data_IF_880293657566
#
_entry.id   IF_880293657566
#
_cell.length_a   1.000
_cell.length_b   1.000
_cell.length_c   1.000
_cell.angle_alpha   90.00
_cell.angle_beta   90.00
_cell.angle_gamma   90.00
#
_symmetry.space_group_name_H-M   'P 1'
#
loop_
_entity.id
_entity.type
_entity.pdbx_description
1 polymer ?
#
# COMPACT_ATOMS: atom_id res chain seq x y z
N UNK A 1 -20.75 -61.87 -47.87
CA UNK A 1 -19.59 -61.34 -47.15
C UNK A 1 -19.34 -59.90 -48.02
N UNK A 2 -20.16 -58.79 -47.86
CA UNK A 2 -19.72 -57.25 -48.48
C UNK A 2 -19.34 -56.46 -47.77
N UNK A 3 -18.14 -56.64 -47.26
CA UNK A 3 -17.48 -54.74 -46.43
C UNK A 3 -18.26 -53.98 -47.38
N UNK A 4 -18.66 -52.73 -46.42
CA UNK A 4 -18.88 -51.85 -47.35
C UNK A 4 -17.94 -50.59 -45.95
N UNK A 5 -17.03 -49.98 -47.28
CA UNK A 5 -16.43 -48.68 -46.66
C UNK A 5 -17.39 -47.66 -46.54
N UNK A 6 -17.13 -46.86 -45.36
CA UNK A 6 -18.25 -45.65 -45.40
C UNK A 6 -16.62 -44.92 -45.19
N UNK A 7 -17.01 -43.85 -46.64
CA UNK A 7 -15.84 -42.71 -46.89
C UNK A 7 -16.64 -41.50 -45.83
N UNK A 8 -15.80 -41.06 -44.86
CA UNK A 8 -16.13 -39.99 -44.36
C UNK A 8 -15.35 -39.25 -45.05
N UNK A 9 -15.79 -38.19 -45.97
CA UNK A 9 -15.29 -36.61 -46.14
C UNK A 9 -15.22 -35.45 -45.23
N UNK A 10 -14.04 -35.56 -44.32
CA UNK A 10 -13.52 -34.01 -44.08
C UNK A 10 -13.94 -32.84 -44.36
N UNK A 11 -15.21 -31.54 -43.94
CA UNK A 11 -15.09 -30.50 -45.17
C UNK A 11 -14.03 -29.89 -44.23
N UNK A 12 -12.82 -29.42 -44.45
CA UNK A 12 -11.98 -28.39 -43.49
C UNK A 12 -12.67 -27.44 -44.06
N UNK A 13 -13.17 -26.54 -43.83
CA UNK A 13 -14.07 -25.37 -42.97
C UNK A 13 -12.21 -24.29 -42.97
N UNK A 14 -12.00 -23.54 -43.52
CA UNK A 14 -11.17 -22.29 -43.76
C UNK A 14 -11.22 -20.97 -42.87
N UNK A 15 -11.22 -21.09 -41.36
CA UNK A 15 -11.49 -19.89 -40.46
C UNK A 15 -10.40 -18.93 -41.27
N UNK A 16 -10.37 -17.85 -41.53
CA UNK A 16 -9.41 -17.04 -41.98
C UNK A 16 -9.53 -16.52 -40.62
N UNK A 17 -8.09 -16.47 -40.01
CA UNK A 17 -7.51 -15.97 -39.14
C UNK A 17 -7.60 -14.42 -39.56
N UNK A 18 -8.68 -13.11 -39.16
CA UNK A 18 -8.09 -12.02 -38.93
C UNK A 18 -7.21 -11.83 -38.32
N UNK A 19 -5.93 -11.69 -38.19
CA UNK A 19 -4.93 -11.18 -37.33
C UNK A 19 -5.30 -9.93 -37.38
N UNK A 20 -6.11 -9.27 -36.57
CA UNK A 20 -5.72 -7.81 -36.18
C UNK A 20 -4.38 -7.64 -35.75
N UNK A 21 -3.88 -7.06 -36.51
CA UNK A 21 -2.50 -5.96 -36.33
C UNK A 21 -2.94 -4.96 -35.38
N UNK A 22 -2.45 -5.60 -33.92
CA UNK A 22 -2.39 -4.60 -32.54
C UNK A 22 -1.65 -3.25 -33.57
N UNK A 23 -1.99 -3.03 -33.63
CA UNK A 23 -1.01 -1.30 -34.03
C UNK A 23 -0.09 -0.93 -32.54
N UNK A 24 1.31 -1.17 -33.00
CA UNK A 24 2.42 -1.20 -31.82
C UNK A 24 1.96 0.62 -31.52
N UNK A 25 1.05 0.66 -30.40
CA UNK A 25 0.84 1.90 -29.56
C UNK A 25 2.63 2.23 -29.06
N UNK A 26 3.09 3.26 -29.23
CA UNK A 26 4.58 3.62 -29.06
C UNK A 26 4.36 4.04 -27.52
N UNK A 27 5.04 3.06 -26.45
CA UNK A 27 5.53 2.88 -25.46
C UNK A 27 5.58 4.47 -25.10
N UNK A 28 5.14 5.22 -23.91
CA UNK A 28 5.52 6.20 -23.31
C UNK A 28 7.08 6.07 -22.33
N UNK A 29 7.60 6.51 -23.06
CA UNK A 29 9.09 6.55 -22.01
C UNK A 29 8.88 7.88 -20.92
N UNK A 30 9.86 7.19 -19.52
CA UNK A 30 10.63 8.25 -18.66
C UNK A 30 11.18 9.90 -19.32
N UNK A 31 11.91 9.65 -20.45
CA UNK A 31 12.71 10.32 -21.02
C UNK A 31 11.74 11.40 -22.01
N UNK A 32 10.49 11.04 -22.06
CA UNK A 32 9.33 11.84 -22.71
C UNK A 32 8.82 13.24 -22.16
N UNK A 33 8.74 12.84 -20.65
CA UNK A 33 8.33 13.66 -19.61
C UNK A 33 9.49 14.48 -19.42
N UNK A 34 9.36 15.90 -18.42
CA UNK A 34 10.50 17.07 -17.92
C UNK A 34 9.39 17.49 -16.99
N UNK A 35 9.52 16.59 -15.45
CA UNK A 35 9.25 17.19 -14.28
C UNK A 35 10.09 18.43 -13.99
N UNK A 36 9.19 19.22 -13.42
CA UNK A 36 9.86 20.66 -12.57
C UNK A 36 8.99 20.32 -10.79
N UNK A 37 9.98 20.15 -10.09
CA UNK A 37 9.47 20.43 -9.12
C UNK A 37 8.66 21.64 -8.82
N UNK A 38 7.50 21.28 -7.77
CA UNK A 38 7.03 22.15 -7.63
C UNK A 38 6.84 22.39 -5.86
N UNK A 39 6.63 21.23 -5.34
CA UNK A 39 6.80 21.38 -4.03
C UNK A 39 7.73 20.15 -3.67
N UNK A 40 8.30 19.98 -2.76
CA UNK A 40 8.79 19.05 -2.08
C UNK A 40 8.99 18.72 -0.49
N UNK A 41 8.79 17.80 0.30
CA UNK A 41 9.10 17.59 1.82
C UNK A 41 9.99 16.55 1.74
N UNK A 42 10.70 16.38 3.53
CA UNK A 42 11.65 16.11 3.77
C UNK A 42 11.09 14.73 3.88
N UNK A 43 11.68 13.37 3.30
CA UNK A 43 11.37 12.20 3.22
C UNK A 43 12.80 11.29 3.72
N UNK A 44 12.32 9.77 4.26
CA UNK A 44 13.82 8.84 4.37
C UNK A 44 14.23 8.21 3.19
N UNK A 45 15.18 7.51 3.44
CA UNK A 45 15.96 6.66 2.12
C UNK A 45 14.81 6.06 1.65
N UNK A 46 15.09 5.48 0.10
CA UNK A 46 13.99 4.49 -0.10
C UNK A 46 14.28 2.88 0.27
N UNK A 47 13.27 2.07 1.10
CA UNK A 47 13.72 0.72 0.76
C UNK A 47 12.70 0.07 0.32
N UNK A 48 13.00 -0.92 0.41
CA UNK A 48 13.13 -2.41 -0.38
C UNK A 48 11.78 -3.46 0.87
N UNK A 49 11.06 -3.97 0.68
CA UNK A 49 9.59 -4.57 0.95
C UNK A 49 10.18 -6.23 0.39
N UNK A 50 10.79 -6.15 -0.49
CA UNK A 50 10.58 -6.92 -1.47
C UNK A 50 9.61 -8.26 -1.62
N UNK A 51 9.83 -9.65 -1.81
CA UNK A 51 8.67 -10.42 -1.65
C UNK A 51 8.15 -10.55 -0.22
N UNK A 52 7.32 -9.37 -0.01
CA UNK A 52 5.95 -9.41 1.53
C UNK A 52 5.23 -8.50 0.95
N UNK A 53 4.11 -8.94 1.68
CA UNK A 53 2.73 -8.41 1.08
C UNK A 53 2.57 -6.92 2.32
N UNK A 54 3.70 -6.73 2.53
CA UNK A 54 3.62 -5.35 3.51
C UNK A 54 3.95 -4.04 2.88
N UNK A 55 3.49 -3.58 2.14
CA UNK A 55 3.43 -2.44 1.35
C UNK A 55 2.61 -1.02 2.38
N UNK A 56 1.68 -1.29 3.08
CA UNK A 56 1.32 -0.46 4.09
C UNK A 56 1.83 -0.08 5.19
N UNK A 57 2.63 -1.17 5.76
CA UNK A 57 3.94 -0.95 6.76
C UNK A 57 5.07 0.05 6.11
N UNK A 58 5.48 -0.47 5.54
CA UNK A 58 6.35 0.61 4.83
C UNK A 58 6.31 1.71 4.52
N UNK A 59 4.96 2.26 3.77
CA UNK A 59 4.68 3.51 3.38
C UNK A 59 4.22 4.31 4.26
N UNK A 60 3.49 3.74 5.57
CA UNK A 60 2.92 4.45 6.78
C UNK A 60 4.30 4.82 7.75
N UNK A 61 5.48 3.86 7.48
CA UNK A 61 6.34 4.39 8.41
C UNK A 61 7.14 5.44 8.06
N UNK A 62 7.31 4.98 6.55
CA UNK A 62 8.04 6.38 5.44
C UNK A 62 7.47 8.04 5.91
N UNK A 63 6.30 7.89 5.93
CA UNK A 63 5.36 9.05 6.66
C UNK A 63 5.34 9.30 7.54
N UNK A 64 5.16 8.41 8.79
CA UNK A 64 5.22 8.61 10.17
C UNK A 64 7.30 9.45 10.22
N UNK A 65 7.80 8.94 10.07
CA UNK A 65 9.42 9.48 9.67
C UNK A 65 9.37 10.65 9.12
N UNK A 66 8.46 10.93 8.54
CA UNK A 66 8.66 13.06 7.67
C UNK A 66 7.63 13.33 8.53
N UNK A 67 6.56 12.75 9.26
CA UNK A 67 5.92 13.19 10.71
C UNK A 67 6.92 14.12 11.24
N UNK A 68 8.19 12.84 11.65
CA UNK A 68 8.89 13.33 13.14
C UNK A 68 9.97 14.71 12.58
N UNK A 69 10.48 14.41 11.36
CA UNK A 69 11.39 15.48 10.38
C UNK A 69 10.72 16.46 11.00
N UNK A 70 9.26 16.89 10.01
CA UNK A 70 8.69 17.99 10.17
C UNK A 70 8.69 18.42 11.99
N UNK A 71 8.17 18.04 12.70
CA UNK A 71 7.66 18.13 14.24
C UNK A 71 8.78 18.32 14.81
N UNK A 72 9.79 17.75 14.45
CA UNK A 72 11.48 18.11 15.09
C UNK A 72 12.56 19.05 14.64
N UNK A 73 11.60 19.54 13.33
CA UNK A 73 12.51 20.37 12.54
C UNK A 73 13.74 19.75 12.03
N UNK A 74 14.17 18.83 11.96
CA UNK A 74 15.60 17.84 11.78
C UNK A 74 15.40 18.47 10.15
N UNK A 75 17.11 18.96 9.95
CA UNK A 75 17.71 19.10 8.69
C UNK A 75 18.92 18.61 8.24
N UNK A 76 19.34 17.30 9.26
CA UNK A 76 20.39 17.09 8.52
C UNK A 76 19.53 14.93 8.42
N UNK A 77 19.68 14.51 7.35
CA UNK A 77 19.12 13.15 6.97
C UNK A 77 20.02 12.24 7.78
N UNK A 78 21.05 12.32 8.66
CA UNK A 78 21.71 11.71 9.70
C UNK A 78 20.75 11.59 11.18
N UNK A 79 19.76 12.40 10.80
CA UNK A 79 18.97 12.40 12.11
C UNK A 79 17.65 12.38 12.01
N UNK A 80 17.53 11.61 10.46
CA UNK A 80 16.30 11.51 10.52
C UNK A 80 16.02 9.80 10.95
N UNK A 81 15.04 9.45 11.54
CA UNK A 81 14.48 8.24 12.29
C UNK A 81 14.44 7.25 10.88
N UNK A 82 15.42 6.09 11.58
CA UNK A 82 14.69 5.23 10.69
C UNK A 82 14.01 3.83 11.49
N UNK A 83 12.76 3.44 11.16
CA UNK A 83 11.76 2.79 12.26
C UNK A 83 11.58 1.34 11.33
N UNK A 84 11.37 0.72 12.17
CA UNK A 84 11.61 -1.20 12.14
C UNK A 84 10.39 -1.50 11.47
N UNK A 85 9.68 -1.35 10.42
CA UNK A 85 8.97 -2.21 9.40
C UNK A 85 8.44 -3.42 10.36
N UNK A 86 9.19 -4.33 10.08
CA UNK A 86 8.96 -5.80 10.77
C UNK A 86 8.45 -5.96 11.86
N UNK A 87 8.76 -5.03 12.59
CA UNK A 87 8.53 -4.70 13.86
C UNK A 87 6.88 -4.66 14.39
N UNK A 88 6.32 -3.60 13.80
CA UNK A 88 5.01 -3.58 12.86
C UNK A 88 4.43 -4.52 12.72
N UNK A 89 5.02 -5.08 11.15
CA UNK A 89 4.50 -6.22 10.68
C UNK A 89 4.15 -7.32 11.77
N UNK A 90 4.98 -8.40 12.54
CA UNK A 90 5.06 -9.27 13.28
C UNK A 90 3.93 -8.79 14.21
N UNK A 91 3.79 -7.60 14.59
CA UNK A 91 2.71 -7.35 15.89
C UNK A 91 1.19 -7.13 15.35
N UNK A 92 1.02 -6.87 13.94
CA UNK A 92 0.20 -7.06 13.02
C UNK A 92 -0.24 -8.31 13.16
N UNK A 93 0.71 -8.92 12.51
CA UNK A 93 0.25 -10.96 12.05
C UNK A 93 -0.17 -11.62 13.54
N UNK A 94 0.17 -11.15 14.69
CA UNK A 94 0.07 -11.33 16.02
C UNK A 94 -1.75 -10.82 16.29
N UNK A 95 -1.78 -10.07 16.31
CA UNK A 95 -3.29 -9.58 16.29
C UNK A 95 -4.18 -9.90 15.30
N UNK A 96 -3.49 -9.81 14.14
CA UNK A 96 -4.51 -10.54 12.99
C UNK A 96 -4.73 -11.98 13.47
N UNK A 97 -3.88 -12.96 14.13
CA UNK A 97 -4.02 -14.44 14.61
C UNK A 97 -5.22 -14.46 15.74
N UNK A 98 -4.89 -13.81 16.49
CA UNK A 98 -5.77 -13.60 17.50
C UNK A 98 -7.63 -13.45 17.10
N UNK A 99 -7.12 -12.03 15.94
CA UNK A 99 -9.09 -11.82 16.00
C UNK A 99 -9.30 -12.54 14.57
N UNK A 100 -8.88 -13.48 14.32
CA UNK A 100 -8.91 -14.38 12.59
C UNK A 100 -9.38 -15.87 13.53
N UNK A 101 -8.79 -16.20 15.03
CA UNK A 101 -9.42 -17.42 15.77
C UNK A 101 -11.06 -16.96 16.44
N UNK A 102 -10.67 -15.31 16.58
CA UNK A 102 -11.99 -15.31 17.57
C UNK A 102 -13.19 -15.06 16.52
N UNK A 103 -12.83 -14.86 15.02
CA UNK A 103 -14.01 -14.81 14.74
C UNK A 103 -14.10 -15.80 13.78
N UNK A 104 -13.95 -17.14 14.29
CA UNK A 104 -14.01 -18.67 13.78
C UNK A 104 -13.30 -19.16 12.28
N UNK A 105 -12.41 -18.19 11.90
CA UNK A 105 -11.63 -18.41 10.43
C UNK A 105 -12.34 -17.63 9.54
N UNK A 106 -13.48 -16.91 9.97
CA UNK A 106 -14.03 -15.72 9.16
C UNK A 106 -13.45 -14.14 8.64
N UNK A 107 -12.08 -13.88 8.69
CA UNK A 107 -11.50 -13.35 8.55
C UNK A 107 -10.42 -13.45 7.18
N UNK A 108 -10.29 -12.28 6.71
CA UNK A 108 -8.96 -12.34 5.64
C UNK A 108 -8.04 -12.63 6.63
N UNK A 109 -7.01 -13.37 6.21
CA UNK A 109 -5.67 -14.07 6.41
C UNK A 109 -4.86 -13.51 5.52
N UNK A 110 -3.82 -12.67 5.38
CA UNK A 110 -2.80 -12.78 4.34
C UNK A 110 -1.99 -11.38 4.53
N UNK A 111 -1.12 -10.97 4.26
CA UNK A 111 0.17 -10.30 4.46
C UNK A 111 -0.23 -8.95 4.38
N UNK A 112 -1.30 -8.19 3.60
CA UNK A 112 -1.92 -7.11 3.45
C UNK A 112 -2.92 -6.47 4.81
N UNK A 113 -2.50 -5.04 4.44
CA UNK A 113 -3.05 -4.07 6.11
C UNK A 113 -3.54 -2.80 5.61
N UNK A 114 -4.29 -1.79 6.58
CA UNK A 114 -4.64 -0.86 6.22
C UNK A 114 -3.04 0.08 6.61
N UNK A 115 -3.58 1.63 6.71
CA UNK A 115 -2.62 2.23 7.41
C UNK A 115 -2.87 2.40 8.85
N UNK A 116 -4.52 2.39 8.79
CA UNK A 116 -4.92 2.48 10.56
C UNK A 116 -4.72 1.07 11.44
N UNK A 117 -4.45 0.58 11.21
CA UNK A 117 -3.17 -0.75 11.34
C UNK A 117 -2.48 -0.56 12.19
N UNK A 118 -1.29 0.40 11.21
CA UNK A 118 -0.03 0.23 11.81
C UNK A 118 -0.20 1.71 12.93
N UNK A 119 -0.82 2.30 12.80
CA UNK A 119 -1.17 3.32 13.87
C UNK A 119 -1.76 2.53 15.22
N UNK A 120 -2.93 1.69 14.80
CA UNK A 120 -2.97 0.82 16.04
C UNK A 120 -1.96 0.14 16.78
N UNK A 121 -0.89 -0.53 15.89
CA UNK A 121 0.05 -1.47 16.56
C UNK A 121 1.14 0.10 17.24
N UNK A 122 0.93 0.83 16.69
CA UNK A 122 2.09 1.69 17.73
C UNK A 122 1.61 2.25 18.67
N UNK A 123 -0.07 2.47 18.62
CA UNK A 123 -0.93 3.01 20.27
C UNK A 123 -0.31 1.51 21.00
N UNK A 124 -0.53 0.93 20.60
CA UNK A 124 -0.32 -0.35 21.60
C UNK A 124 0.87 -0.85 22.13
N UNK A 125 1.70 -0.81 21.47
CA UNK A 125 3.51 -1.64 21.01
C UNK A 125 4.58 -0.35 20.94
N UNK A 126 4.25 0.84 20.77
CA UNK A 126 5.20 1.32 20.49
C UNK A 126 5.64 1.56 18.83
N UNK A 127 7.11 1.71 18.82
CA UNK A 127 7.80 1.41 17.74
C UNK A 127 9.42 1.48 18.32
N UNK A 128 10.00 0.84 17.24
CA UNK A 128 12.05 0.28 17.29
C UNK A 128 12.33 0.75 16.19
N UNK A 129 13.96 1.80 16.24
CA UNK A 129 14.90 1.84 14.90
C UNK A 129 14.41 0.42 14.59
N UNK A 130 14.85 0.50 13.05
CA UNK A 130 15.46 -0.23 12.42
C UNK A 130 16.90 -1.43 12.87
N UNK A 131 17.78 -0.31 13.46
CA UNK A 131 19.04 -0.61 14.24
C UNK A 131 19.10 -1.99 15.35
N UNK A 132 17.77 -1.46 15.99
CA UNK A 132 17.71 -2.37 17.00
C UNK A 132 16.89 -3.75 16.61
N UNK A 133 16.02 -3.96 15.76
CA UNK A 133 15.23 -5.07 15.35
C UNK A 133 15.07 -4.89 13.57
N UNK A 134 15.27 -5.93 12.87
CA UNK A 134 15.40 -6.13 11.47
C UNK A 134 14.36 -7.10 11.14
N UNK A 135 14.13 -8.19 12.31
CA UNK A 135 12.72 -9.31 11.72
C UNK A 135 12.98 -9.78 10.78
N UNK A 136 14.18 -9.99 10.19
CA UNK A 136 14.60 -11.29 9.27
C UNK A 136 15.77 -11.91 10.00
N UNK A 137 15.36 -13.05 10.49
CA UNK A 137 15.81 -14.03 10.87
C UNK A 137 16.05 -15.59 10.16
N UNK A 138 15.53 -15.57 8.66
CA UNK A 138 15.16 -16.43 8.16
C UNK A 138 16.38 -16.66 6.86
N UNK A 139 17.55 -15.96 7.00
CA UNK A 139 18.78 -16.08 6.32
C UNK A 139 18.36 -15.42 5.08
N UNK A 140 17.58 -14.46 4.65
CA UNK A 140 17.76 -13.06 3.73
C UNK A 140 17.64 -11.66 4.53
N UNK A 141 18.65 -11.09 3.34
CA UNK A 141 18.67 -9.49 3.92
C UNK A 141 17.90 -8.44 3.46
N UNK A 142 16.49 -9.31 3.01
CA UNK A 142 15.42 -8.63 2.69
C UNK A 142 14.01 -9.18 2.58
N UNK A 143 13.09 -9.32 2.90
CA UNK A 143 11.80 -9.59 3.41
C UNK A 143 11.57 -10.43 2.38
N UNK A 144 11.30 -11.62 2.64
CA UNK A 144 10.78 -12.98 1.74
C UNK A 144 9.48 -13.63 2.90
N UNK A 145 8.23 -13.33 2.70
CA UNK A 145 7.53 -13.74 3.88
C UNK A 145 6.52 -15.13 3.79
N UNK A 146 6.41 -15.34 2.53
CA UNK A 146 5.44 -16.37 1.48
C UNK A 146 5.30 -17.65 2.55
N UNK A 147 6.38 -18.09 3.19
CA UNK A 147 6.26 -19.31 3.69
C UNK A 147 6.36 -18.67 5.30
N UNK A 148 6.54 -18.22 6.19
CA UNK A 148 5.84 -17.46 6.99
C UNK A 148 4.50 -17.50 7.10
N UNK A 149 3.77 -16.68 6.19
CA UNK A 149 2.22 -16.50 5.54
C UNK A 149 1.51 -17.96 5.76
N UNK A 150 2.14 -18.70 5.01
CA UNK A 150 1.62 -19.75 4.49
C UNK A 150 1.36 -20.64 6.24
N UNK A 151 2.79 -20.89 7.03
CA UNK A 151 2.53 -21.52 8.37
C UNK A 151 1.96 -20.96 9.52
N UNK A 152 2.08 -19.75 9.65
CA UNK A 152 1.03 -18.99 10.34
C UNK A 152 -0.53 -19.13 10.21
N UNK A 153 -1.01 -19.08 8.51
CA UNK A 153 -2.12 -19.72 8.03
C UNK A 153 -2.76 -20.99 8.19
N UNK A 154 -1.56 -21.79 7.78
CA UNK A 154 -2.02 -23.21 8.70
C UNK A 154 -2.05 -22.98 9.93
N UNK A 155 -1.77 -22.68 11.50
CA UNK A 155 -1.49 -22.41 12.44
C UNK A 155 -2.86 -22.27 12.78
N UNK A 156 -3.12 -21.24 12.71
CA UNK A 156 -4.13 -20.86 13.15
C UNK A 156 -5.46 -21.49 12.32
N UNK A 157 -5.56 -21.65 11.36
CA UNK A 157 -6.93 -23.07 10.48
C UNK A 157 -6.65 -23.99 11.80
N UNK A 158 -5.69 -24.88 11.72
CA UNK A 158 -6.01 -26.01 13.13
C UNK A 158 -6.29 -25.81 14.10
N UNK A 159 -6.08 -24.43 14.53
CA UNK A 159 -6.68 -24.08 15.67
C UNK A 159 -8.06 -23.83 15.85
N UNK A 160 -8.80 -23.10 14.79
CA UNK A 160 -9.59 -23.20 14.41
C UNK A 160 -10.84 -24.04 14.40
N UNK A 161 -9.80 -24.94 13.32
CA UNK A 161 -10.61 -26.68 13.14
C UNK A 161 -10.75 -27.32 14.14
N UNK A 162 -9.82 -26.93 15.34
CA UNK A 162 -9.89 -27.84 16.92
C UNK A 162 -11.01 -28.40 17.56
N UNK A 163 -11.31 -30.40 17.61
CA UNK A 163 -12.45 -30.59 17.41
C UNK A 163 -13.10 -30.77 18.86
N UNK A 164 -12.06 -30.25 19.69
CA UNK A 164 -12.38 -30.09 21.24
C UNK A 164 -13.35 -29.21 21.72
N UNK A 165 -13.99 -28.30 20.84
CA UNK A 165 -14.66 -27.07 21.40
C UNK A 165 -14.36 -25.83 22.21
N UNK A 166 -13.31 -26.64 23.03
CA UNK A 166 -12.66 -25.92 23.75
C UNK A 166 -11.26 -25.63 23.55
N UNK A 167 -10.61 -24.22 23.41
CA UNK A 167 -9.32 -23.79 22.98
C UNK A 167 -8.47 -23.67 24.26
N UNK A 168 -7.17 -24.39 24.41
CA UNK A 168 -6.43 -24.13 25.74
C UNK A 168 -6.00 -22.39 25.25
N UNK A 169 -5.25 -21.76 26.76
CA UNK A 169 -4.68 -20.39 26.73
C UNK A 169 -3.12 -21.28 26.07
N UNK A 170 -2.77 -22.06 25.54
CA UNK A 170 -1.43 -22.17 25.07
C UNK A 170 -0.97 -21.46 23.77
N UNK A 171 -1.90 -21.81 22.90
CA UNK A 171 -2.08 -21.73 21.29
C UNK A 171 -1.85 -20.00 20.92
N UNK A 172 -2.03 -18.94 21.51
CA UNK A 172 -1.32 -17.65 21.77
C UNK A 172 0.09 -18.03 21.31
N UNK A 173 0.64 -18.60 22.15
CA UNK A 173 2.11 -18.91 22.49
C UNK A 173 2.77 -19.18 21.47
N UNK A 174 2.51 -20.02 20.60
CA UNK A 174 2.58 -21.03 19.01
C UNK A 174 2.63 -19.65 18.46
N UNK A 175 1.67 -18.93 18.21
CA UNK A 175 1.85 -17.32 17.24
C UNK A 175 2.97 -16.87 17.67
N UNK A 176 3.25 -16.70 18.50
CA UNK A 176 4.76 -15.74 19.25
C UNK A 176 5.80 -16.72 18.88
N UNK A 177 5.82 -17.99 19.05
CA UNK A 177 6.93 -18.77 18.79
C UNK A 177 7.02 -19.27 17.55
N UNK A 178 6.26 -18.88 16.43
CA UNK A 178 6.35 -19.10 14.87
C UNK A 178 6.96 -17.43 14.54
N UNK A 179 6.71 -16.68 15.05
CA UNK A 179 7.06 -15.33 14.42
C UNK A 179 8.74 -14.95 15.09
N UNK A 180 8.96 -15.57 16.36
CA UNK A 180 10.42 -15.91 16.78
C UNK A 180 11.36 -16.36 16.41
N UNK A 181 10.91 -17.52 15.19
CA UNK A 181 11.49 -18.53 14.93
C UNK A 181 11.71 -17.44 13.25
N UNK A 182 11.05 -17.22 12.63
CA UNK A 182 11.27 -16.48 11.51
C UNK A 182 11.60 -14.85 11.43
N UNK A 183 11.33 -13.80 12.64
CA UNK A 183 11.31 -12.59 12.79
C UNK A 183 12.22 -12.42 13.74
N UNK A 184 12.47 -13.32 14.78
CA UNK A 184 13.40 -13.15 15.89
C UNK A 184 12.40 -12.71 17.15
N UNK A 185 12.98 -12.85 18.49
CA UNK A 185 12.38 -11.83 19.62
C UNK A 185 12.71 -10.54 19.56
N UNK A 186 11.56 -9.52 20.26
CA UNK A 186 11.49 -8.46 19.97
C UNK A 186 12.40 -7.79 21.81
N UNK A 187 13.59 -7.11 21.36
CA UNK A 187 14.34 -7.18 22.50
C UNK A 187 12.92 -5.88 23.50
N UNK A 188 13.04 -6.19 24.30
CA UNK A 188 12.54 -5.29 25.62
C UNK A 188 12.92 -3.76 25.87
N UNK A 189 14.19 -3.72 25.58
CA UNK A 189 15.20 -2.13 25.96
C UNK A 189 15.74 -2.20 24.53
N UNK A 190 16.14 -1.22 24.35
CA UNK A 190 17.43 -0.63 22.99
C UNK A 190 17.67 0.30 23.31
N UNK A 191 18.86 0.84 23.02
CA UNK A 191 19.94 2.14 23.21
C UNK A 191 20.00 3.09 21.80
N UNK A 192 19.33 4.33 22.05
CA UNK A 192 19.57 5.63 20.77
C UNK A 192 20.37 6.07 21.37
N UNK A 193 21.34 6.38 20.82
CA UNK A 193 22.44 7.82 20.91
C UNK A 193 22.74 7.72 22.60
N UNK A 194 22.82 6.86 23.30
CA UNK A 194 23.24 6.59 24.45
C UNK A 194 22.25 6.58 25.59
N UNK A 195 21.11 6.64 25.31
CA UNK A 195 19.48 6.57 25.98
C UNK A 195 19.10 5.38 26.01
N UNK A 196 18.76 4.82 26.86
CA UNK A 196 17.69 3.38 26.76
C UNK A 196 16.57 3.52 26.95
N UNK A 197 15.56 2.54 25.73
CA UNK A 197 13.80 2.52 25.34
C UNK A 197 13.72 1.74 25.70
N UNK A 198 11.69 1.46 25.90
CA UNK A 198 10.94 1.08 25.14
C UNK A 198 10.68 1.12 23.91
N UNK A 199 9.97 0.24 23.78
CA UNK A 199 9.21 0.69 22.36
C UNK A 199 8.20 1.80 22.33
N UNK A 200 7.53 2.08 23.73
CA UNK A 200 6.42 2.85 23.85
C UNK A 200 7.42 4.20 24.02
N UNK A 201 8.40 4.36 25.21
CA UNK A 201 8.85 5.64 25.31
C UNK A 201 9.79 5.79 24.15
N UNK A 202 9.73 5.06 22.97
CA UNK A 202 10.49 5.53 21.71
C UNK A 202 9.86 6.44 21.36
N UNK A 203 8.35 5.60 20.90
CA UNK A 203 7.56 6.45 20.09
C UNK A 203 7.13 7.90 20.75
N UNK A 204 7.17 7.87 22.13
CA UNK A 204 7.03 9.15 23.16
C UNK A 204 8.11 10.43 22.70
N UNK A 205 9.28 9.72 22.90
CA UNK A 205 10.63 10.29 22.69
C UNK A 205 10.67 11.30 20.61
N UNK A 206 9.94 10.35 20.04
CA UNK A 206 10.00 10.96 18.88
C UNK A 206 8.63 11.71 18.64
N UNK A 207 7.52 11.61 19.43
CA UNK A 207 6.46 12.41 19.44
C UNK A 207 5.44 12.30 18.78
N UNK A 208 5.40 10.78 18.65
CA UNK A 208 4.77 10.19 17.78
C UNK A 208 3.35 9.64 17.97
N UNK A 209 1.89 10.63 18.32
CA UNK A 209 0.76 10.50 18.62
C UNK A 209 -0.23 9.67 17.45
N UNK A 210 -0.65 8.65 17.30
CA UNK A 210 -1.62 8.24 16.53
C UNK A 210 -2.51 8.37 16.71
N UNK A 211 -3.22 9.34 17.15
CA UNK A 211 -4.51 9.97 17.28
C UNK A 211 -4.49 11.39 16.60
N UNK A 212 -3.36 12.21 16.21
CA UNK A 212 -2.82 13.37 15.12
C UNK A 212 -2.84 12.66 14.32
N UNK A 213 -3.48 11.45 13.48
CA UNK A 213 -3.50 11.48 12.00
C UNK A 213 -4.94 10.82 11.89
N UNK A 214 -5.11 10.98 10.91
CA UNK A 214 -6.69 10.93 10.29
C UNK A 214 -6.74 10.41 8.71
N UNK A 215 -7.41 9.15 8.89
CA UNK A 215 -7.96 8.65 7.53
C UNK A 215 -8.71 9.23 6.87
N UNK A 216 -8.80 9.14 5.47
CA UNK A 216 -10.04 10.03 4.63
C UNK A 216 -10.05 8.72 3.32
N UNK A 217 -11.79 8.89 3.30
CA UNK A 217 -12.00 8.59 1.62
C UNK A 217 -12.92 9.32 0.88
N UNK A 218 -13.36 8.69 0.07
CA UNK A 218 -14.52 9.48 -1.07
C UNK A 218 -15.11 8.67 -1.76
N UNK A 219 -16.61 8.13 -1.19
CA UNK A 219 -17.46 7.25 -2.57
C UNK A 219 -18.81 7.41 -1.14
N UNK A 220 -19.87 7.42 -2.36
CA UNK A 220 -20.96 7.99 -2.75
C UNK A 220 -22.05 6.67 -1.84
N UNK A 221 -21.59 5.44 -1.74
CA UNK A 221 -22.44 4.25 -1.05
C UNK A 221 -22.67 4.86 0.38
N UNK A 222 -21.53 5.48 1.11
CA UNK A 222 -22.09 5.80 1.84
C UNK A 222 -22.31 7.37 2.57
N UNK A 223 -22.75 8.43 3.41
CA UNK A 223 -23.02 9.36 3.99
C UNK A 223 -21.75 10.62 3.60
N UNK A 224 -21.44 11.71 2.60
CA UNK A 224 -20.29 12.18 3.03
C UNK A 224 -20.51 13.15 4.65
N UNK A 225 -19.42 13.56 5.14
CA UNK A 225 -19.16 13.82 6.45
C UNK A 225 -19.54 12.95 7.70
N UNK A 226 -19.53 11.79 7.00
CA UNK A 226 -19.52 10.85 8.49
C UNK A 226 -18.36 9.35 8.24
N UNK A 227 -18.05 8.92 8.98
CA UNK A 227 -16.64 8.10 9.44
C UNK A 227 -17.40 6.26 8.97
N UNK A 228 -16.69 5.62 8.21
CA UNK A 228 -16.69 4.29 7.86
C UNK A 228 -15.82 3.54 7.78
N UNK A 229 -15.73 2.33 7.51
CA UNK A 229 -14.99 1.32 7.81
C UNK A 229 -15.03 0.75 6.35
N UNK A 230 -13.76 1.08 4.88
CA UNK A 230 -14.08 0.89 3.93
C UNK A 230 -13.92 -0.72 3.27
N UNK A 231 -15.23 -1.08 2.60
CA UNK A 231 -15.20 -2.39 2.68
C UNK A 231 -14.19 -3.20 1.57
N UNK A 232 -12.98 -2.96 1.87
CA UNK A 232 -12.06 -4.27 1.31
C UNK A 232 -11.07 -4.96 2.66
N UNK A 233 -10.75 -6.40 2.12
CA UNK A 233 -10.11 -7.00 2.97
C UNK A 233 -8.97 -6.90 3.84
N UNK A 234 -8.03 -5.90 3.48
CA UNK A 234 -7.28 -5.67 3.96
C UNK A 234 -7.01 -4.72 5.10
N UNK A 235 -8.75 -3.81 5.12
CA UNK A 235 -8.97 -3.45 6.52
C UNK A 235 -9.35 -3.88 7.33
N UNK A 236 -8.94 -4.86 7.78
CA UNK A 236 -9.28 -6.48 8.85
C UNK A 236 -9.38 -5.54 10.05
N UNK A 237 -8.95 -4.55 10.71
CA UNK A 237 -9.61 -4.30 12.17
C UNK A 237 -10.95 -3.24 12.23
N UNK A 238 -11.12 -2.54 10.37
CA UNK A 238 -12.27 -2.09 10.35
C UNK A 238 -12.03 -0.64 10.95
N UNK A 239 -10.76 -0.36 10.58
CA UNK A 239 -10.54 0.83 10.67
C UNK A 239 -11.37 2.29 10.03
N UNK A 240 -11.78 3.30 10.84
CA UNK A 240 -12.45 4.42 9.97
C UNK A 240 -12.07 5.35 9.24
N UNK A 241 -12.23 5.56 8.45
CA UNK A 241 -12.16 6.62 7.23
C UNK A 241 -12.88 7.76 7.22
N UNK A 242 -13.00 9.41 7.15
CA UNK A 242 -13.76 9.69 7.02
C UNK A 242 -14.16 10.04 5.24
N UNK A 243 -15.21 10.45 5.24
CA UNK A 243 -15.76 10.15 3.84
C UNK A 243 -16.20 11.86 3.50
N UNK A 244 -15.95 11.78 2.48
CA UNK A 244 -15.72 13.31 2.06
C UNK A 244 -16.00 13.65 0.61
N UNK A 245 -16.40 14.73 -0.27
CA UNK A 245 -16.68 14.87 -1.89
C UNK A 245 -15.40 14.80 -2.12
N UNK A 246 -15.52 14.23 -3.08
CA UNK A 246 -14.61 13.81 -4.33
C UNK A 246 -13.63 15.59 -4.35
N UNK A 247 -13.71 16.67 -4.50
CA UNK A 247 -13.01 17.47 -4.60
C UNK A 247 -11.84 17.89 -3.41
N UNK A 248 -13.37 17.83 -1.86
CA UNK A 248 -12.79 18.24 -0.61
C UNK A 248 -11.08 17.19 -0.21
N UNK A 249 -12.01 15.89 -0.68
CA UNK A 249 -10.64 14.75 -0.42
C UNK A 249 -9.59 14.73 -1.58
N UNK A 250 -9.52 15.28 -2.53
CA UNK A 250 -8.02 16.18 -3.47
C UNK A 250 -7.23 17.28 -2.81
N UNK A 251 -8.26 18.05 -2.22
CA UNK A 251 -7.97 19.97 -1.35
C UNK A 251 -6.93 19.52 0.27
N UNK A 252 -7.44 17.96 0.80
CA UNK A 252 -7.06 18.03 1.79
C UNK A 252 -5.19 17.37 1.60
N UNK A 253 -5.05 16.40 0.09
CA UNK A 253 -3.62 16.09 -0.32
C UNK A 253 -2.85 16.66 -0.39
N UNK A 254 -3.44 17.85 -1.30
CA UNK A 254 -2.80 19.18 -1.93
C UNK A 254 -2.22 20.47 -1.08
N UNK A 255 -3.40 20.61 0.08
CA UNK A 255 -3.14 21.31 1.57
C UNK A 255 -1.93 20.48 2.43
N UNK A 256 -1.52 19.56 2.40
CA UNK A 256 -0.85 18.39 3.36
C UNK A 256 0.39 19.10 2.56
N UNK A 257 0.66 18.86 1.23
CA UNK A 257 1.72 19.00 0.78
C UNK A 257 2.58 20.48 0.74
N UNK A 258 1.41 21.20 0.40
CA UNK A 258 1.51 22.57 0.29
C UNK A 258 2.35 23.28 1.73
N UNK A 259 1.50 22.39 2.92
CA UNK A 259 2.33 22.86 4.15
C UNK A 259 2.84 22.43 4.82
N UNK A 260 3.98 21.39 3.99
CA UNK A 260 5.07 20.66 4.53
C UNK A 260 4.82 19.26 4.87
N UNK A 261 3.62 18.85 4.95
CA UNK A 261 3.09 17.58 5.14
C UNK A 261 3.30 16.29 4.50
N UNK A 262 3.11 15.13 4.65
CA UNK A 262 3.26 14.38 3.62
C UNK A 262 1.84 13.30 3.53
N UNK A 263 1.65 12.57 3.04
CA UNK A 263 0.38 11.34 3.01
C UNK A 263 0.78 10.22 2.57
N UNK A 264 0.27 9.12 3.70
CA UNK A 264 0.00 7.87 3.34
C UNK A 264 -0.71 7.42 2.70
N UNK A 265 -0.64 7.08 1.04
CA UNK A 265 -1.59 7.08 0.46
C UNK A 265 -1.69 5.56 0.07
N UNK A 266 -2.55 4.82 0.15
CA UNK A 266 -3.49 3.34 -0.36
C UNK A 266 -4.84 3.53 -1.56
N UNK A 267 -4.18 2.48 -2.77
CA UNK A 267 -4.88 2.43 -3.83
C UNK A 267 -4.33 1.49 -4.82
N UNK A 268 -4.91 1.84 -5.80
CA UNK A 268 -4.78 0.56 -7.17
C UNK A 268 -3.87 0.81 -7.81
N UNK A 269 -2.71 0.23 -7.72
CA UNK A 269 -1.47 0.16 -8.99
C UNK A 269 -1.61 -1.14 -9.99
N UNK A 270 -2.82 -1.67 -10.19
CA UNK A 270 -2.90 -2.93 -11.00
C UNK A 270 -3.31 -2.38 -12.76
N UNK A 271 -3.58 -1.23 -12.82
CA UNK A 271 -3.78 -0.21 -14.14
C UNK A 271 -2.34 -0.30 -15.15
N UNK A 272 -2.79 -0.54 -16.29
CA UNK A 272 -1.67 -0.44 -17.49
C UNK A 272 -1.28 0.70 -17.27
N UNK A 273 -1.56 2.31 -16.99
CA UNK A 273 -0.62 3.31 -16.74
C UNK A 273 0.04 3.35 -15.76
N UNK A 274 0.29 2.39 -14.29
CA UNK A 274 0.95 2.60 -14.37
C UNK A 274 2.58 1.80 -14.06
N UNK A 275 3.50 2.20 -14.51
CA UNK A 275 4.19 1.90 -15.25
C UNK A 275 5.90 1.34 -14.19
N UNK A 276 6.63 0.81 -14.96
CA UNK A 276 7.83 0.20 -14.14
C UNK A 276 8.58 1.22 -13.99
N UNK A 277 8.61 2.20 -15.06
CA UNK A 277 9.82 3.48 -14.84
C UNK A 277 8.77 4.54 -14.09
N UNK A 278 8.69 4.61 -13.11
CA UNK A 278 8.14 5.51 -12.37
C UNK A 278 6.95 6.77 -12.90
N UNK A 279 6.13 6.21 -13.68
CA UNK A 279 5.27 6.89 -14.63
C UNK A 279 3.88 6.29 -14.05
N UNK A 280 2.49 7.18 -13.63
CA UNK A 280 1.38 6.53 -13.30
C UNK A 280 0.29 7.74 -14.07
N UNK A 281 -0.32 7.53 -15.21
CA UNK A 281 -1.34 7.86 -15.66
C UNK A 281 -2.47 7.23 -15.82
N UNK A 282 -3.70 7.71 -15.76
CA UNK A 282 -4.92 6.89 -16.04
C UNK A 282 -5.19 6.70 -17.29
N UNK A 283 -5.31 6.06 -18.05
CA UNK A 283 -5.46 5.34 -19.41
C UNK A 283 -6.87 4.64 -19.45
N UNK A 284 -7.59 4.54 -20.53
CA UNK A 284 -8.37 4.24 -21.18
C UNK A 284 -8.09 2.35 -21.39
N UNK A 285 -7.71 1.57 -20.61
CA UNK A 285 -7.63 0.53 -20.87
C UNK A 285 -7.51 -0.87 -19.79
N UNK A 286 -7.79 -2.21 -19.94
CA UNK A 286 -8.12 -3.10 -19.05
C UNK A 286 -7.04 -3.41 -17.92
N UNK A 287 -7.75 -3.39 -16.78
CA UNK A 287 -6.29 -3.65 -15.85
C UNK A 287 -5.64 -5.33 -15.71
N UNK A 288 -4.34 -5.28 -15.66
CA UNK A 288 -3.95 -6.42 -15.53
C UNK A 288 -3.87 -7.21 -14.09
N UNK A 289 -4.78 -7.93 -13.75
CA UNK A 289 -4.67 -8.98 -12.69
C UNK A 289 -3.41 -9.76 -12.97
N UNK A 290 -2.89 -9.91 -12.23
CA UNK A 290 -1.57 -10.89 -11.84
C UNK A 290 -1.83 -11.25 -9.89
N UNK A 291 -1.12 -12.49 -9.97
CA UNK A 291 -0.74 -13.66 -8.77
C UNK A 291 0.16 -12.89 -8.51
N UNK A 292 0.40 -13.21 -6.95
CA UNK A 292 1.86 -12.20 -6.43
C UNK A 292 1.73 -11.18 -5.69
N UNK A 293 2.69 -10.58 -4.74
CA UNK A 293 3.15 -9.33 -4.57
C UNK A 293 2.82 -8.47 -5.18
N UNK A 294 2.86 -7.25 -4.59
CA UNK A 294 3.25 -5.93 -5.62
C UNK A 294 4.19 -6.25 -6.46
N UNK A 295 5.37 -6.10 -5.58
CA UNK A 295 6.69 -6.07 -5.90
C UNK A 295 6.95 -7.23 -7.05
N UNK A 296 6.40 -8.63 -6.79
CA UNK A 296 6.40 -9.81 -8.07
C UNK A 296 6.26 -9.43 -9.10
N UNK A 297 4.77 -8.78 -9.04
CA UNK A 297 4.34 -8.47 -10.02
C UNK A 297 4.61 -7.26 -10.72
N UNK A 298 5.70 -6.69 -10.27
CA UNK A 298 6.00 -5.11 -10.46
C UNK A 298 7.60 -5.98 -11.42
N UNK A 299 8.53 -5.44 -10.58
CA UNK A 299 9.55 -5.67 -10.11
C UNK A 299 10.49 -7.19 -10.72
N UNK A 300 9.84 -7.89 -9.79
CA UNK A 300 10.47 -9.33 -10.19
C UNK A 300 9.95 -10.66 -10.97
N UNK A 301 9.27 -10.05 -12.27
CA UNK A 301 9.00 -11.02 -13.66
C UNK A 301 9.41 -10.24 -14.38
N UNK A 302 9.53 -11.15 -15.43
CA UNK A 302 10.00 -10.86 -16.74
C UNK A 302 8.86 -10.45 -17.66
N UNK A 303 7.39 -10.62 -17.49
CA UNK A 303 6.11 -10.47 -18.23
C UNK A 303 6.33 -8.92 -17.88
N UNK A 304 6.39 -7.78 -17.60
CA UNK A 304 6.41 -6.74 -17.58
C UNK A 304 4.28 -6.10 -18.45
N UNK A 305 4.30 -5.33 -17.53
CA UNK A 305 2.97 -4.69 -17.93
C UNK A 305 3.76 -3.90 -19.63
N UNK A 306 2.48 -3.89 -20.32
CA UNK A 306 2.93 -2.37 -21.48
C UNK A 306 3.00 -1.71 -20.82
N UNK A 307 4.03 -0.63 -21.10
CA UNK A 307 4.02 0.95 -20.71
C UNK A 307 2.78 1.20 -21.30
N UNK A 308 2.81 2.51 -20.80
CA UNK A 308 1.37 3.39 -20.98
C UNK A 308 1.86 4.12 -22.80
N UNK A 309 0.35 3.81 -23.42
CA UNK A 309 0.97 4.74 -24.77
C UNK A 309 1.13 6.11 -24.74
N UNK A 310 2.45 6.40 -25.55
CA UNK A 310 3.06 8.19 -26.01
C UNK A 310 1.49 8.51 -26.40
N UNK A 311 1.33 9.97 -25.30
CA UNK A 311 0.12 10.94 -25.87
C UNK A 311 -0.81 10.91 -25.64
N UNK A 312 -1.49 9.27 -24.70
CA UNK A 312 -2.53 9.26 -24.31
C UNK A 312 -3.55 10.26 -23.83
N UNK A 313 -4.58 10.21 -24.03
CA UNK A 313 -5.65 11.22 -23.55
C UNK A 313 -6.11 10.65 -21.88
N UNK A 314 -6.33 11.28 -21.06
CA UNK A 314 -6.27 10.80 -19.42
C UNK A 314 -7.97 10.47 -19.18
N UNK A 315 -8.07 9.45 -18.99
CA UNK A 315 -9.80 9.48 -18.13
C UNK A 315 -10.01 10.52 -17.15
N UNK A 316 -11.03 11.79 -17.53
CA UNK A 316 -11.50 12.43 -16.75
C UNK A 316 -12.17 11.91 -15.43
N UNK A 317 -11.56 12.04 -14.74
CA UNK A 317 -12.30 11.45 -12.78
C UNK A 317 -13.20 12.30 -12.00
N UNK A 318 -14.40 12.05 -12.31
CA UNK A 318 -15.48 12.04 -11.07
C UNK A 318 -16.05 11.68 -10.13
N UNK A 319 -17.11 11.76 -9.44
CA UNK A 319 -17.35 11.19 -8.33
C UNK A 319 -18.12 9.71 -8.20
N UNK A 320 -18.98 10.03 -9.83
CA UNK A 320 -19.80 8.79 -10.05
C UNK A 320 -18.72 7.55 -10.71
N UNK A 321 -18.10 8.08 -11.72
CA UNK A 321 -17.16 6.97 -12.42
C UNK A 321 -15.99 6.50 -11.23
N UNK A 322 -15.69 6.79 -10.39
CA UNK A 322 -14.61 6.70 -8.95
C UNK A 322 -15.76 5.65 -8.52
N UNK A 323 -17.11 5.75 -7.52
CA UNK A 323 -17.50 5.27 -7.17
C UNK A 323 -17.63 3.59 -8.10
N UNK A 324 -18.38 4.19 -9.42
CA UNK A 324 -18.64 2.92 -10.40
C UNK A 324 -17.40 1.40 -10.40
N UNK A 325 -15.80 2.65 -10.60
CA UNK A 325 -14.76 1.44 -10.52
C UNK A 325 -15.23 0.58 -8.91
N UNK A 326 -14.84 1.54 -8.00
CA UNK A 326 -15.05 1.00 -6.57
C UNK A 326 -16.34 -0.31 -6.59
N UNK A 327 -17.25 0.05 -7.14
CA UNK A 327 -18.40 -1.33 -7.03
C UNK A 327 -18.35 -2.39 -7.99
N UNK A 328 -17.39 -1.86 -9.34
CA UNK A 328 -16.92 -3.06 -10.34
C UNK A 328 -15.81 -3.80 -9.82
N UNK A 329 -15.04 -3.82 -8.88
CA UNK A 329 -13.98 -4.33 -8.76
C UNK A 329 -13.11 -3.56 -9.86
N UNK A 330 -13.07 -2.39 -10.16
CA UNK A 330 -12.19 -2.05 -11.75
C UNK A 330 -11.09 -1.19 -10.76
N UNK A 331 -11.00 -0.83 -9.32
CA UNK A 331 -10.72 -0.11 -8.63
C UNK A 331 -10.51 -1.12 -7.28
N UNK A 332 -9.21 -1.54 -6.58
CA UNK A 332 -9.04 -2.46 -6.11
C UNK A 332 -8.07 -1.95 -4.59
N UNK A 333 -8.15 -2.68 -4.01
CA UNK A 333 -6.80 -2.62 -2.32
C UNK A 333 -5.77 -3.24 -2.55
N UNK A 334 -4.35 -2.65 -4.00
CA UNK A 334 -3.58 -3.32 -3.94
C UNK A 334 -2.06 -2.70 -3.10
N UNK A 335 -2.21 -1.42 -3.06
CA UNK A 335 -1.00 -1.03 -3.21
C UNK A 335 -0.61 0.25 -1.58
N UNK A 336 -0.10 0.31 -0.82
CA UNK A 336 0.35 1.58 -0.13
C UNK A 336 2.03 2.33 -0.78
N UNK A 337 1.89 3.84 -0.63
CA UNK A 337 2.75 4.62 -0.66
C UNK A 337 2.78 5.83 0.17
N UNK A 338 4.14 6.61 -0.37
CA UNK A 338 3.96 7.96 0.43
C UNK A 338 4.33 8.77 -0.39
N UNK A 339 2.82 10.10 -0.36
CA UNK A 339 3.30 11.03 -1.07
C UNK A 339 3.76 12.01 -0.24
N UNK A 340 4.64 12.98 -0.99
CA UNK A 340 5.62 13.32 -0.37
C UNK A 340 5.77 15.36 -1.19
N UNK A 341 5.09 14.78 -2.69
CA UNK A 341 5.78 16.30 -3.12
C UNK A 341 4.29 16.31 -4.92
N UNK A 342 4.50 17.85 -5.25
CA UNK A 342 3.56 18.06 -6.25
C UNK A 342 5.01 18.02 -6.96
N UNK A 343 5.06 18.24 -8.76
CA UNK A 343 5.80 17.97 -10.04
C UNK A 343 4.55 18.75 -10.84
N UNK A 344 5.02 19.53 -12.11
CA UNK A 344 4.45 20.00 -13.27
C UNK A 344 5.05 18.80 -14.35
N UNK A 345 4.56 18.07 -15.43
CA UNK A 345 5.43 17.91 -16.74
C UNK A 345 5.30 19.48 -17.75
N UNK A 346 5.94 18.85 -18.73
CA UNK A 346 6.53 19.78 -19.78
C UNK A 346 5.54 20.80 -19.74
N UNK A 347 4.17 20.66 -20.15
CA UNK A 347 2.90 20.95 -20.35
C UNK A 347 1.84 21.94 -19.58
N UNK A 348 2.32 21.89 -18.44
CA UNK A 348 2.36 22.16 -17.12
C UNK A 348 1.10 21.48 -16.09
N UNK A 349 0.89 19.91 -16.53
CA UNK A 349 -0.24 18.94 -16.32
C UNK A 349 0.53 18.48 -14.81
N UNK A 350 -0.42 18.76 -13.69
CA UNK A 350 0.00 18.55 -12.61
C UNK A 350 0.24 17.19 -11.87
N UNK A 351 1.36 16.55 -11.63
CA UNK A 351 1.52 14.94 -10.87
C UNK A 351 2.09 15.25 -9.39
N UNK A 352 1.49 14.25 -8.91
CA UNK A 352 2.12 13.87 -6.83
C UNK A 352 3.70 13.03 -7.06
N UNK A 353 3.98 13.42 -6.58
CA UNK A 353 5.54 12.90 -6.44
C UNK A 353 5.08 11.55 -4.76
N UNK A 354 5.83 10.21 -5.70
CA UNK A 354 5.04 9.22 -4.38
C UNK A 354 6.18 8.19 -4.38
N UNK A 355 6.76 8.24 -3.22
CA UNK A 355 7.83 7.29 -2.79
C UNK A 355 7.31 5.64 -2.67
N UNK A 356 8.04 4.64 -3.30
CA UNK A 356 7.49 3.31 -3.48
C UNK A 356 8.67 2.86 -2.39
N UNK A 357 8.35 1.64 -2.21
CA UNK A 357 8.88 0.74 -1.30
C UNK A 357 9.77 -0.74 -1.97
N UNK A 358 9.75 -0.43 -3.25
CA UNK A 358 10.36 -1.38 -4.10
C UNK A 358 12.04 -1.17 -3.96
N UNK A 359 12.54 -0.90 -3.71
CA UNK A 359 14.42 -0.42 -3.88
C UNK A 359 14.12 1.04 -4.91
N UNK A 360 15.71 1.42 -4.97
CA UNK A 360 15.52 2.49 -6.07
C UNK A 360 15.56 2.08 -7.44
N UNK A 361 14.15 1.55 -7.79
CA UNK A 361 14.33 1.20 -9.12
C UNK A 361 13.50 2.35 -10.09
N UNK A 362 13.67 2.31 -11.44
CA UNK A 362 13.12 2.79 -12.29
C UNK A 362 13.89 4.05 -12.45
N UNK A 363 13.13 4.76 -13.65
CA UNK A 363 14.32 6.30 -14.52
C UNK A 363 14.35 7.03 -12.80
N UNK A 364 13.14 6.97 -11.79
CA UNK A 364 13.27 8.06 -10.57
C UNK A 364 13.70 7.17 -9.50
N UNK A 365 14.94 6.80 -9.61
CA UNK A 365 14.91 5.81 -7.88
C UNK A 365 14.12 5.86 -7.56
N UNK A 366 12.96 5.06 -7.36
CA UNK A 366 11.87 4.82 -6.46
C UNK A 366 10.90 5.67 -6.39
N UNK A 367 11.08 6.44 -6.94
CA UNK A 367 9.92 7.78 -6.98
C UNK A 367 8.70 7.43 -8.41
N UNK A 368 7.54 7.96 -7.83
CA UNK A 368 6.81 7.54 -8.56
C UNK A 368 6.16 9.26 -9.00
N UNK A 369 5.88 9.27 -10.34
CA UNK A 369 5.14 10.67 -10.99
C UNK A 369 3.58 10.35 -10.89
N UNK A 370 2.89 10.42 -10.60
CA UNK A 370 1.15 10.15 -10.41
C UNK A 370 0.88 11.19 -10.87
N UNK A 371 -0.34 11.13 -12.31
CA UNK A 371 -0.99 12.27 -12.75
C UNK A 371 -2.28 12.66 -11.86
N UNK A 372 -2.91 13.91 -11.48
CA UNK A 372 -3.81 13.91 -10.10
C UNK A 372 -4.89 13.47 -10.78
N UNK A 373 -5.19 12.76 -12.24
CA UNK A 373 -6.37 12.00 -12.74
C UNK A 373 -6.09 10.38 -11.84
N UNK A 374 -4.51 10.13 -12.12
CA UNK A 374 -4.53 8.82 -11.33
C UNK A 374 -5.15 8.64 -9.88
N UNK A 375 -4.31 9.76 -9.42
CA UNK A 375 -4.32 9.85 -7.72
C UNK A 375 -5.86 9.74 -7.57
N UNK A 376 -6.82 11.09 -8.11
CA UNK A 376 -8.47 11.06 -7.98
C UNK A 376 -8.61 10.03 -8.24
N UNK A 377 -8.54 9.20 -9.24
CA UNK A 377 -8.98 8.08 -9.62
C UNK A 377 -8.94 7.00 -8.56
N UNK A 378 -8.12 6.58 -8.60
CA UNK A 378 -7.44 5.31 -8.08
C UNK A 378 -7.10 5.30 -6.49
N UNK A 379 -7.14 6.49 -5.88
CA UNK A 379 -6.63 6.47 -4.27
C UNK A 379 -7.99 5.83 -3.63
N UNK A 380 -7.60 4.94 -2.57
CA UNK A 380 -9.03 4.30 -1.73
C UNK A 380 -9.29 4.69 -0.78
N UNK A 381 -7.90 5.04 0.39
CA UNK A 381 -8.12 5.83 0.86
C UNK A 381 -6.30 6.39 1.01
N UNK A 382 -6.36 7.47 2.21
CA UNK A 382 -5.00 8.03 2.56
C UNK A 382 -5.22 8.34 3.87
N UNK A 383 -4.03 8.64 4.74
CA UNK A 383 -4.04 9.08 6.01
C UNK A 383 -2.75 10.61 6.11
N UNK A 384 -3.30 11.52 6.58
CA UNK A 384 -2.88 12.65 7.08
C UNK A 384 -2.36 12.92 8.64
N UNK A 385 -2.00 14.12 9.09
CA UNK A 385 -1.40 14.85 10.09
C UNK A 385 -3.04 15.63 10.16
N UNK A 386 -3.78 15.74 11.33
CA UNK A 386 -4.80 16.46 11.47
C UNK A 386 -4.53 17.68 11.07
N UNK A 387 -3.70 18.13 11.56
CA UNK A 387 -2.96 19.86 10.94
C UNK A 387 -3.01 20.20 9.59
N UNK A 388 -2.60 19.17 8.64
CA UNK A 388 -2.71 18.77 7.53
C UNK A 388 -4.10 18.94 6.93
N UNK A 389 -5.16 18.69 7.45
CA UNK A 389 -6.59 19.19 6.52
C UNK A 389 -7.07 20.98 6.72
N UNK A 390 -7.61 21.22 5.62
CA UNK A 390 -7.93 22.81 5.50
C UNK A 390 -8.88 22.84 6.91
N UNK A 391 -8.75 24.17 7.51
CA UNK A 391 -9.40 24.96 8.66
C UNK A 391 -10.95 24.22 8.58
N UNK A 392 -11.56 24.73 7.41
CA UNK A 392 -13.19 24.88 7.26
C UNK A 392 -13.33 23.39 7.64
N UNK A 393 -12.83 22.83 7.17
CA UNK A 393 -13.29 21.07 6.52
C UNK A 393 -12.81 20.63 8.07
N UNK A 394 -12.16 20.52 8.89
CA UNK A 394 -11.41 20.35 10.35
C UNK A 394 -12.85 20.71 10.73
N UNK A 395 -12.84 21.78 10.98
CA UNK A 395 -14.13 22.48 11.64
C UNK A 395 -15.30 21.62 11.33
N UNK A 396 -16.03 21.59 9.77
CA UNK A 396 -16.73 21.02 9.75
C UNK A 396 -17.14 18.99 9.95
N UNK A 397 -15.87 18.43 10.20
CA UNK A 397 -15.74 17.26 10.81
C UNK A 397 -15.77 17.25 12.37
N UNK A 398 -15.62 18.06 13.07
CA UNK A 398 -15.58 18.24 14.35
C UNK A 398 -14.01 17.90 15.10
N UNK A 399 -12.80 17.78 14.01
CA UNK A 399 -11.48 16.89 14.33
C UNK A 399 -10.23 17.82 14.35
#
# INVERSE_FOLDING_TARGET
MRKSIILVAVLATLAGSVCASAQNATAVKPEDYKFTVVKENPVTSIKNQNRSGTCWCFSALSFLESEVIKSKGLKNESQYPDLSEMFVVRKAYYDRSLKFVRLDGKLQYGAGSDFGDVLDVIRSYGVIPQSAYSGLQYGYDLPVQAELDAVLKGYVDAVVKNPNRKLTAVWPKGVDGILDAYMGEIPENFVVNGVTYTPESYRDALGINPDDYVGFTSFTHHPFYTSFAIEVQDNWRWTQSWNVPLDEFMAIIDNAIENGYTVAWGGDVSEAGFTRNGLAILVDQEARVTTGSDQERWVGRDDAKPEAPKAVKEIEVNQENRQLWFDEKTSTDDHGMHLFGIAKDQNGTKYYMIKNSWGETGAYKGVWYMSENFVKGKTLNFVVNKNAIPKDLRKKLGI
#
